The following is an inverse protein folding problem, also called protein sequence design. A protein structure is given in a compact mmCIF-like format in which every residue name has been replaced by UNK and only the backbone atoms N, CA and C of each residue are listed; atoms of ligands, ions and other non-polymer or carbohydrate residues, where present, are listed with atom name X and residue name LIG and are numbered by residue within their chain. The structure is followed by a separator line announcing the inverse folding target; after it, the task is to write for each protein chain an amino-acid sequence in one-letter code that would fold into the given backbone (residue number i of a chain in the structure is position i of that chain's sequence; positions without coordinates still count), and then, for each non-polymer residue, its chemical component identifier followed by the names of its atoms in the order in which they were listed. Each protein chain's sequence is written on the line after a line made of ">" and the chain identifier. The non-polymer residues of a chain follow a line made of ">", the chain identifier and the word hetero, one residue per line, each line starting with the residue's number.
data_IF_253109801103
#
_entry.id   IF_253109801103
#
_cell.length_a   1.000
_cell.length_b   1.000
_cell.length_c   1.000
_cell.angle_alpha   90.00
_cell.angle_beta   90.00
_cell.angle_gamma   90.00
#
_symmetry.space_group_name_H-M   'P 1'
#
loop_
_entity.id
_entity.type
_entity.pdbx_description
1 polymer ?
#
# COMPACT_ATOMS: atom_id res chain seq x y z
N UNK A 1 -21.38 -70.88 59.40
CA UNK A 1 -20.23 -70.60 58.33
C UNK A 1 -21.06 -69.46 57.54
N UNK A 2 -20.43 -67.94 58.43
CA UNK A 2 -21.48 -67.03 57.68
C UNK A 2 -20.53 -66.63 57.26
N UNK A 3 -20.79 -65.92 55.62
CA UNK A 3 -19.35 -64.82 55.04
C UNK A 3 -19.96 -63.41 55.21
N UNK A 4 -19.21 -63.04 55.54
CA UNK A 4 -19.21 -61.50 55.46
C UNK A 4 -18.45 -60.93 54.01
N UNK A 5 -19.16 -60.37 53.28
CA UNK A 5 -19.40 -59.61 52.11
C UNK A 5 -18.60 -58.00 52.59
N UNK A 6 -17.36 -57.49 52.36
CA UNK A 6 -17.51 -56.44 52.48
C UNK A 6 -17.10 -55.49 51.61
N UNK A 7 -18.41 -54.55 50.70
CA UNK A 7 -18.20 -54.00 49.98
C UNK A 7 -17.56 -52.26 50.47
N UNK A 8 -16.88 -52.46 49.12
CA UNK A 8 -15.68 -51.27 49.00
C UNK A 8 -16.27 -50.38 48.29
N UNK A 9 -16.83 -48.95 48.86
CA UNK A 9 -17.63 -47.90 48.06
C UNK A 9 -16.01 -47.54 47.73
N UNK A 10 -15.95 -47.43 46.24
CA UNK A 10 -14.77 -46.73 45.71
C UNK A 10 -15.55 -45.23 44.94
N UNK A 11 -15.41 -44.10 45.98
CA UNK A 11 -16.05 -42.60 45.87
C UNK A 11 -14.68 -41.93 44.35
N UNK A 12 -15.95 -41.81 43.65
CA UNK A 12 -15.42 -41.34 42.20
C UNK A 12 -15.44 -39.73 42.63
N UNK A 13 -14.10 -39.06 42.86
CA UNK A 13 -14.17 -37.83 43.18
C UNK A 13 -14.17 -37.09 41.44
N UNK A 14 -14.95 -36.66 41.38
CA UNK A 14 -14.83 -35.97 39.67
C UNK A 14 -14.35 -34.04 40.17
N UNK A 15 -12.91 -33.88 39.93
CA UNK A 15 -12.83 -32.81 39.91
C UNK A 15 -12.94 -32.23 38.69
N UNK A 16 -14.11 -31.06 38.65
CA UNK A 16 -14.58 -30.39 37.76
C UNK A 16 -13.45 -29.27 37.94
N UNK A 17 -12.72 -28.74 37.04
CA UNK A 17 -11.68 -28.55 37.03
C UNK A 17 -12.42 -27.19 35.91
N UNK A 18 -12.96 -26.40 36.96
CA UNK A 18 -13.71 -24.92 36.10
C UNK A 18 -12.21 -24.11 35.48
N UNK A 19 -12.21 -24.09 33.93
CA UNK A 19 -11.81 -23.02 33.70
C UNK A 19 -11.80 -22.07 34.03
N UNK A 20 -10.49 -21.15 35.27
CA UNK A 20 -10.77 -20.03 35.32
C UNK A 20 -10.53 -19.03 34.32
N UNK A 21 -11.57 -18.57 33.62
CA UNK A 21 -11.54 -17.90 32.09
C UNK A 21 -11.08 -16.31 32.74
N UNK A 22 -9.45 -16.13 33.15
CA UNK A 22 -9.02 -15.41 33.26
C UNK A 22 -9.22 -13.63 32.66
N UNK A 23 -10.34 -13.10 33.03
CA UNK A 23 -10.37 -12.20 32.23
C UNK A 23 -9.05 -10.86 32.17
N UNK A 24 -9.56 -11.31 31.19
CA UNK A 24 -8.10 -10.44 30.35
C UNK A 24 -8.86 -8.55 30.14
N UNK A 25 -8.35 -8.02 30.94
CA UNK A 25 -8.41 -6.34 30.54
C UNK A 25 -8.63 -6.10 29.52
N UNK A 26 -9.50 -5.48 28.44
CA UNK A 26 -9.49 -4.96 26.90
C UNK A 26 -8.13 -4.53 26.83
N UNK A 27 -7.33 -4.51 25.84
CA UNK A 27 -5.85 -3.70 25.29
C UNK A 27 -6.76 -2.16 25.29
N UNK A 28 -6.11 -1.41 25.29
CA UNK A 28 -5.82 -0.08 25.72
C UNK A 28 -5.73 0.52 23.55
N UNK A 29 -5.38 -0.59 23.02
CA UNK A 29 -5.20 -0.28 21.76
C UNK A 29 -6.44 -0.52 20.81
N UNK A 30 -7.67 -1.18 21.59
CA UNK A 30 -8.74 -1.73 20.63
C UNK A 30 -9.65 -0.55 20.20
N UNK A 31 -10.23 0.89 21.17
CA UNK A 31 -10.58 1.44 20.49
C UNK A 31 -9.73 2.24 19.22
N UNK A 32 -8.73 2.03 19.43
CA UNK A 32 -8.41 2.66 18.10
C UNK A 32 -8.46 2.04 17.02
N UNK A 33 -7.93 0.35 16.98
CA UNK A 33 -8.15 0.16 15.91
C UNK A 33 -9.30 -0.40 15.12
N UNK A 34 -10.34 0.26 16.30
CA UNK A 34 -11.87 -0.09 15.61
C UNK A 34 -12.53 1.22 14.87
N UNK A 35 -11.74 1.99 14.84
CA UNK A 35 -11.50 3.21 13.76
C UNK A 35 -11.19 3.03 12.40
N UNK A 36 -10.44 1.34 12.27
CA UNK A 36 -10.32 0.91 10.93
C UNK A 36 -11.22 0.07 10.69
N UNK A 37 -12.16 0.63 9.63
CA UNK A 37 -13.08 -0.70 9.24
C UNK A 37 -12.68 -1.61 8.30
N UNK A 38 -13.09 -2.61 8.46
CA UNK A 38 -12.84 -4.01 8.00
C UNK A 38 -13.74 -4.06 6.56
N UNK A 39 -12.97 -4.47 5.88
CA UNK A 39 -13.57 -4.65 4.04
C UNK A 39 -12.96 -5.58 2.90
N UNK A 40 -13.78 -6.74 2.91
CA UNK A 40 -13.36 -7.53 2.04
C UNK A 40 -12.99 -6.91 0.30
N UNK A 41 -11.99 -6.81 -0.03
CA UNK A 41 -11.52 -6.59 -1.31
C UNK A 41 -11.45 -7.84 -2.20
N UNK A 42 -12.31 -8.05 -2.78
CA UNK A 42 -12.64 -8.87 -3.87
C UNK A 42 -12.90 -8.50 -5.59
N UNK A 43 -12.36 -9.52 -6.02
CA UNK A 43 -13.06 -9.74 -7.60
C UNK A 43 -13.31 -10.80 -8.10
N UNK A 44 -13.81 -10.94 -9.19
CA UNK A 44 -13.83 -12.15 -9.90
C UNK A 44 -12.58 -12.64 -11.14
N UNK A 45 -11.90 -13.85 -10.15
CA UNK A 45 -11.10 -13.75 -10.56
C UNK A 45 -11.06 -14.97 -11.78
N UNK A 46 -12.55 -15.74 -12.35
CA UNK A 46 -12.48 -16.40 -14.18
C UNK A 46 -12.19 -15.66 -14.67
N UNK A 47 -12.13 -14.52 -14.98
CA UNK A 47 -11.45 -13.43 -15.83
C UNK A 47 -9.99 -13.36 -15.82
N UNK A 48 -9.30 -14.00 -15.44
CA UNK A 48 -7.68 -14.75 -15.57
C UNK A 48 -7.68 -15.14 -15.92
N UNK A 49 -6.35 -15.61 -17.06
CA UNK A 49 -6.26 -16.87 -17.56
C UNK A 49 -5.74 -17.74 -16.16
N UNK A 50 -5.06 -19.08 -16.61
CA UNK A 50 -4.57 -20.24 -15.50
C UNK A 50 -3.51 -19.47 -15.51
N UNK A 51 -2.37 -19.18 -16.22
CA UNK A 51 -1.02 -18.14 -15.89
C UNK A 51 -1.31 -17.24 -15.32
N UNK A 52 -2.19 -16.31 -15.82
CA UNK A 52 -1.74 -15.28 -14.87
C UNK A 52 -2.78 -15.61 -13.13
N UNK A 53 -3.68 -16.79 -12.69
CA UNK A 53 -4.01 -16.85 -11.64
C UNK A 53 -2.56 -17.91 -11.54
N UNK A 54 -1.33 -18.28 -12.06
CA UNK A 54 -0.46 -18.90 -11.30
C UNK A 54 0.34 -17.45 -11.08
N UNK A 55 0.08 -16.51 -11.45
CA UNK A 55 1.25 -15.32 -11.12
C UNK A 55 1.14 -14.85 -9.98
N UNK A 56 -0.31 -14.62 -9.57
CA UNK A 56 -1.23 -14.11 -8.51
C UNK A 56 0.26 -14.74 -7.00
N UNK A 57 0.92 -16.05 -6.81
CA UNK A 57 1.32 -16.16 -5.48
C UNK A 57 2.41 -15.45 -5.85
N UNK A 58 3.14 -15.51 -6.85
CA UNK A 58 4.48 -14.93 -7.23
C UNK A 58 4.56 -13.70 -6.95
N UNK A 59 3.62 -12.29 -7.38
CA UNK A 59 3.46 -11.06 -7.19
C UNK A 59 2.94 -10.72 -5.83
N UNK A 60 2.15 -11.50 -5.42
CA UNK A 60 2.19 -11.16 -3.81
C UNK A 60 3.48 -11.38 -3.02
N UNK A 61 4.48 -12.34 -3.49
CA UNK A 61 5.38 -12.61 -2.74
C UNK A 61 6.51 -11.28 -3.15
N UNK A 62 6.29 -11.19 -4.11
CA UNK A 62 7.18 -9.93 -4.64
C UNK A 62 6.97 -8.37 -3.91
N UNK A 63 5.74 -8.28 -3.39
CA UNK A 63 4.48 -7.32 -2.68
C UNK A 63 5.25 -7.17 -1.51
N UNK A 64 5.95 -8.75 -0.62
CA UNK A 64 5.62 -8.86 0.70
C UNK A 64 7.26 -8.71 0.77
N UNK A 65 8.12 -8.74 -0.21
CA UNK A 65 9.38 -8.29 -0.31
C UNK A 65 9.66 -6.52 0.17
N UNK A 66 8.67 -5.44 -0.99
CA UNK A 66 8.38 -4.24 -0.95
C UNK A 66 7.77 -4.08 0.56
N UNK A 67 6.67 -4.90 0.77
CA UNK A 67 6.50 -4.26 2.56
C UNK A 67 7.45 -4.53 2.99
N UNK A 68 8.39 -5.34 3.56
CA UNK A 68 9.63 -5.54 4.35
C UNK A 68 10.58 -4.58 4.38
N UNK A 69 11.02 -3.83 2.84
CA UNK A 69 11.74 -2.73 2.60
C UNK A 69 10.88 -1.17 3.12
N UNK A 70 9.72 -1.47 2.96
CA UNK A 70 8.65 -0.26 4.03
C UNK A 70 9.00 0.00 5.28
N UNK A 71 9.01 -1.31 5.79
CA UNK A 71 8.51 -1.34 7.35
C UNK A 71 10.58 -1.02 7.82
N UNK A 72 11.25 -1.00 6.70
CA UNK A 72 12.63 -0.53 7.25
C UNK A 72 12.90 0.90 7.05
N UNK A 73 12.22 1.27 6.32
CA UNK A 73 12.03 2.58 5.93
C UNK A 73 10.86 3.97 6.92
N UNK A 74 10.26 2.78 7.23
CA UNK A 74 9.22 3.53 7.99
C UNK A 74 9.53 3.59 9.41
N UNK A 75 9.97 2.45 10.12
CA UNK A 75 10.45 1.93 11.42
C UNK A 75 11.64 1.51 11.18
N UNK A 76 11.78 0.30 10.91
CA UNK A 76 13.02 -0.15 11.03
C UNK A 76 12.81 -1.71 11.51
N UNK A 77 13.25 -2.16 12.88
CA UNK A 77 13.16 -3.67 12.80
C UNK A 77 11.49 -4.05 13.31
N UNK A 78 10.42 -4.15 12.54
CA UNK A 78 9.27 -4.87 12.84
C UNK A 78 9.15 -5.67 14.17
N UNK A 79 10.44 -6.88 13.74
CA UNK A 79 10.11 -7.87 14.40
C UNK A 79 10.22 -7.57 15.82
N UNK A 80 11.40 -6.74 16.72
CA UNK A 80 11.25 -6.78 17.67
C UNK A 80 10.65 -5.85 18.07
N UNK A 81 9.65 -4.76 17.04
CA UNK A 81 8.42 -4.29 17.83
C UNK A 81 7.45 -5.18 18.09
N UNK A 82 6.85 -5.86 16.95
CA UNK A 82 5.82 -6.93 17.08
C UNK A 82 5.92 -7.99 18.58
N UNK A 83 6.98 -8.32 18.92
CA UNK A 83 7.35 -9.24 20.15
C UNK A 83 7.15 -8.48 20.91
N UNK A 84 7.36 -7.54 21.07
CA UNK A 84 6.91 -6.61 22.72
C UNK A 84 5.18 -6.48 22.99
N UNK A 85 4.43 -7.01 21.90
CA UNK A 85 3.10 -6.82 21.55
C UNK A 85 2.61 -8.77 21.31
N UNK A 86 3.23 -9.31 21.48
CA UNK A 86 2.81 -10.47 21.06
C UNK A 86 1.56 -11.11 21.58
N UNK A 87 1.16 -10.97 22.43
CA UNK A 87 0.10 -11.16 23.40
C UNK A 87 -1.21 -10.11 23.67
N UNK A 88 -0.97 -9.28 22.51
CA UNK A 88 -1.74 -8.35 22.84
C UNK A 88 -2.41 -7.85 20.76
N UNK A 89 -3.75 -8.48 20.55
CA UNK A 89 -4.23 -8.41 18.92
C UNK A 89 -4.41 -7.09 18.59
N UNK A 90 -4.81 -6.44 19.36
CA UNK A 90 -5.75 -5.02 18.94
C UNK A 90 -4.54 -4.36 18.67
N UNK A 91 -3.17 -4.18 20.01
CA UNK A 91 -1.96 -3.83 19.35
C UNK A 91 -1.19 -4.00 18.55
N UNK A 92 -1.01 -5.53 18.33
CA UNK A 92 -0.27 -5.77 16.96
C UNK A 92 -1.01 -5.38 15.08
N UNK A 93 -2.23 -5.57 15.18
CA UNK A 93 -3.22 -4.97 14.14
C UNK A 93 -2.76 -3.30 14.05
N UNK A 94 -3.07 -2.86 15.24
CA UNK A 94 -2.99 -1.16 15.23
C UNK A 94 -1.71 -0.95 14.84
N UNK A 95 -0.58 -1.36 15.11
CA UNK A 95 0.97 -1.22 14.75
C UNK A 95 1.22 -1.71 13.26
N UNK A 96 0.37 -2.54 12.76
CA UNK A 96 0.34 -3.33 11.59
C UNK A 96 -0.12 -2.66 10.67
N UNK A 97 -1.31 -1.64 10.84
CA UNK A 97 -1.74 -0.45 9.91
C UNK A 97 -1.41 0.16 9.73
N UNK A 98 -0.32 1.27 10.89
CA UNK A 98 0.16 2.57 10.92
C UNK A 98 1.76 2.30 10.50
N UNK A 99 2.02 1.00 10.53
CA UNK A 99 3.90 1.06 10.37
C UNK A 99 4.69 1.54 11.31
N UNK A 100 4.48 0.89 12.53
CA UNK A 100 5.31 1.71 13.61
C UNK A 100 3.76 2.22 14.60
N UNK A 101 4.83 2.72 15.66
CA UNK A 101 4.10 2.92 17.08
C UNK A 101 3.40 4.64 16.82
N UNK A 102 3.06 5.03 15.54
CA UNK A 102 2.93 6.14 15.43
C UNK A 102 1.56 6.62 14.78
N UNK A 103 0.49 6.79 15.04
CA UNK A 103 -1.29 7.31 14.58
C UNK A 103 -0.87 8.38 13.48
N UNK A 104 -0.51 7.72 12.32
CA UNK A 104 -1.35 8.48 10.96
C UNK A 104 -2.41 8.87 10.44
N UNK A 105 -3.00 8.63 11.67
CA UNK A 105 -5.02 9.34 11.30
C UNK A 105 -4.55 10.78 12.51
N UNK A 106 -3.90 10.66 12.99
CA UNK A 106 -3.79 11.73 14.34
C UNK A 106 -2.73 12.55 14.04
N UNK A 107 -2.00 12.73 13.05
CA UNK A 107 -0.51 13.53 12.83
C UNK A 107 0.39 12.68 13.42
N UNK A 108 0.77 11.23 13.06
CA UNK A 108 1.89 11.00 13.56
C UNK A 108 1.99 10.87 14.84
N UNK A 109 0.59 11.28 15.76
CA UNK A 109 1.60 10.87 17.44
C UNK A 109 1.72 9.72 17.85
N UNK A 110 2.53 9.48 18.47
CA UNK A 110 3.02 7.86 19.03
C UNK A 110 1.61 7.62 20.12
N UNK A 111 1.56 6.46 19.98
CA UNK A 111 0.67 6.06 20.77
C UNK A 111 1.15 4.65 21.99
N UNK A 112 2.08 4.32 21.76
CA UNK A 112 2.87 3.51 22.70
C UNK A 112 3.42 4.90 23.67
N UNK A 113 3.47 4.69 25.09
CA UNK A 113 4.11 5.09 26.43
C UNK A 113 5.30 5.01 25.85
N UNK A 114 6.35 5.89 26.26
CA UNK A 114 8.14 6.00 25.81
C UNK A 114 8.63 6.61 24.34
N UNK A 115 7.11 6.35 23.68
CA UNK A 115 8.22 6.35 22.08
C UNK A 115 7.90 8.09 21.65
N UNK A 116 9.02 8.50 21.62
CA UNK A 116 9.50 10.11 20.76
C UNK A 116 8.61 10.08 19.69
N UNK A 117 8.57 11.54 19.15
CA UNK A 117 7.86 12.28 18.01
C UNK A 117 8.51 11.06 16.68
N UNK A 118 7.65 10.74 15.49
CA UNK A 118 8.03 10.70 14.42
C UNK A 118 8.99 11.00 13.70
N UNK A 119 10.22 10.50 13.75
CA UNK A 119 11.56 11.34 12.50
C UNK A 119 10.77 11.76 11.46
N UNK A 120 10.64 13.02 10.81
CA UNK A 120 9.97 13.50 9.55
C UNK A 120 10.79 12.94 8.81
N UNK A 121 12.46 12.33 8.39
CA UNK A 121 12.78 12.01 7.15
C UNK A 121 12.57 10.12 7.44
N UNK A 122 11.78 9.60 8.36
CA UNK A 122 11.62 8.48 8.87
C UNK A 122 12.62 7.83 8.80
N UNK A 123 12.86 6.65 8.44
CA UNK A 123 14.34 5.94 8.26
C UNK A 123 15.09 6.15 7.11
N UNK A 124 14.51 6.76 6.01
CA UNK A 124 15.90 7.43 4.99
C UNK A 124 16.95 7.70 5.63
N UNK A 125 16.95 8.28 6.65
CA UNK A 125 18.07 9.61 7.17
C UNK A 125 18.47 8.58 8.53
N UNK A 126 19.63 9.05 8.88
CA UNK A 126 20.40 8.65 10.36
C UNK A 126 19.55 9.84 11.23
N UNK A 127 18.87 9.43 12.26
CA UNK A 127 17.88 9.75 13.43
C UNK A 127 19.04 10.92 14.21
N UNK A 128 20.02 10.69 13.57
CA UNK A 128 21.41 11.97 14.09
C UNK A 128 21.34 13.09 13.42
N UNK A 129 20.98 12.91 11.99
CA UNK A 129 21.64 13.40 10.96
C UNK A 129 21.14 15.51 11.10
N UNK A 130 22.02 16.03 10.44
CA UNK A 130 21.62 17.36 11.07
C UNK A 130 21.42 17.81 9.54
N UNK A 131 21.12 19.27 9.36
CA UNK A 131 21.11 19.89 8.19
C UNK A 131 22.47 20.46 7.48
N UNK A 132 23.32 20.79 8.55
CA UNK A 132 24.62 21.04 7.68
C UNK A 132 25.20 19.87 7.56
N UNK A 133 25.14 19.25 8.09
CA UNK A 133 25.96 17.62 7.34
C UNK A 133 25.13 17.07 6.13
N UNK A 134 23.91 17.17 6.25
CA UNK A 134 23.31 16.92 4.82
C UNK A 134 23.68 17.99 3.50
N UNK A 135 23.31 19.25 3.88
CA UNK A 135 24.04 20.05 2.94
C UNK A 135 25.41 20.05 2.41
N UNK A 136 26.35 19.95 3.21
CA UNK A 136 27.98 19.62 3.35
C UNK A 136 27.59 17.84 2.42
N UNK A 137 27.41 17.18 2.48
CA UNK A 137 27.54 16.15 1.51
C UNK A 137 27.54 16.03 0.46
N UNK A 138 28.92 15.97 0.01
CA UNK A 138 29.61 16.11 -1.61
C UNK A 138 29.11 14.61 -2.21
N UNK A 139 27.58 14.30 -2.61
CA UNK A 139 26.99 13.17 -3.35
C UNK A 139 25.98 14.05 -4.16
N UNK A 140 25.85 14.10 -5.53
CA UNK A 140 24.37 14.86 -6.01
C UNK A 140 23.65 13.42 -5.41
N UNK A 141 23.77 12.11 -5.48
CA UNK A 141 22.62 10.98 -5.04
C UNK A 141 21.70 11.51 -3.84
N UNK A 142 22.25 12.11 -3.23
CA UNK A 142 21.69 13.14 -1.94
C UNK A 142 19.93 12.87 -1.76
N UNK A 143 19.79 13.75 -3.38
CA UNK A 143 18.27 14.29 -3.20
C UNK A 143 17.81 13.45 -4.66
N UNK A 144 18.39 12.23 -4.81
CA UNK A 144 18.04 11.08 -5.61
C UNK A 144 16.43 9.93 -4.75
N UNK A 145 15.53 10.08 -5.55
CA UNK A 145 14.79 9.35 -5.15
C UNK A 145 14.52 7.70 -4.70
N UNK A 146 15.42 7.13 -5.21
CA UNK A 146 15.83 5.69 -5.08
C UNK A 146 16.99 5.67 -4.08
N UNK A 147 17.26 6.15 -3.10
CA UNK A 147 18.35 6.25 -2.06
C UNK A 147 18.03 6.30 -0.86
N UNK A 148 19.11 6.01 0.24
CA UNK A 148 18.87 6.20 1.35
C UNK A 148 20.31 7.14 1.96
N UNK A 149 20.18 7.57 3.08
CA UNK A 149 21.25 8.34 3.64
C UNK A 149 21.14 7.42 4.94
N UNK A 150 23.11 6.84 5.14
CA UNK A 150 23.38 5.94 6.22
C UNK A 150 24.69 6.71 6.73
N UNK A 151 25.55 6.38 7.86
CA UNK A 151 26.48 6.56 8.10
C UNK A 151 27.34 5.25 7.81
N UNK A 152 28.31 5.65 7.19
CA UNK A 152 29.67 4.83 7.36
C UNK A 152 30.52 4.20 8.96
N UNK A 153 31.59 3.59 8.70
CA UNK A 153 32.11 2.86 9.78
C UNK A 153 32.94 3.85 10.77
N UNK A 154 33.36 4.97 10.08
CA UNK A 154 33.78 6.36 10.76
C UNK A 154 32.56 7.59 11.01
N UNK A 155 31.74 7.00 10.71
CA UNK A 155 30.37 8.19 11.24
C UNK A 155 29.74 8.95 10.28
N UNK A 156 30.45 8.94 8.77
CA UNK A 156 30.75 9.89 8.05
C UNK A 156 29.12 9.64 7.02
N UNK A 157 28.46 10.64 6.35
CA UNK A 157 27.49 10.32 5.77
C UNK A 157 27.80 9.86 4.51
N UNK A 158 27.33 8.75 4.16
CA UNK A 158 27.27 8.15 2.61
C UNK A 158 25.62 7.73 2.44
N UNK A 159 25.67 7.87 0.89
CA UNK A 159 24.23 7.46 -0.25
C UNK A 159 24.54 6.29 -0.66
N UNK A 160 23.50 5.65 -0.11
CA UNK A 160 23.49 4.35 -1.03
C UNK A 160 22.02 3.93 -1.68
N UNK A 161 22.20 3.59 -3.06
CA UNK A 161 20.73 3.51 -3.98
C UNK A 161 20.10 2.97 -3.41
N UNK A 162 19.09 2.16 -3.73
CA UNK A 162 18.15 0.79 -3.07
C UNK A 162 18.64 -0.23 -3.33
N UNK A 163 18.86 -0.38 -4.44
CA UNK A 163 20.02 -1.35 -5.12
C UNK A 163 20.95 -2.25 -3.78
N UNK A 164 21.87 -1.14 -3.16
CA UNK A 164 23.09 -1.38 -2.63
C UNK A 164 22.69 -1.47 -0.92
N UNK A 165 21.41 -0.86 -0.61
CA UNK A 165 20.83 -0.50 0.90
C UNK A 165 20.41 -1.98 0.70
N UNK A 166 19.48 -2.93 -0.24
CA UNK A 166 18.75 -4.00 0.16
C UNK A 166 19.07 -4.80 -1.04
N UNK A 167 20.27 -5.33 -0.84
CA UNK A 167 20.66 -6.17 -2.18
C UNK A 167 19.82 -7.95 -2.80
N UNK A 168 19.83 -8.30 -0.96
CA UNK A 168 18.92 -9.17 -1.13
C UNK A 168 17.39 -9.45 -1.25
N UNK A 169 16.63 -8.37 -0.85
CA UNK A 169 15.38 -8.14 -1.26
C UNK A 169 15.14 -8.01 -2.77
N UNK A 170 16.17 -6.70 -3.03
CA UNK A 170 16.29 -6.53 -4.48
C UNK A 170 16.49 -7.60 -5.70
N UNK A 171 17.31 -8.36 -5.15
CA UNK A 171 17.44 -9.86 -6.19
C UNK A 171 16.88 -10.50 -5.99
N UNK A 172 16.15 -10.95 -5.09
CA UNK A 172 14.68 -11.95 -5.03
C UNK A 172 13.37 -11.67 -5.58
N UNK A 173 13.04 -10.04 -5.49
CA UNK A 173 12.17 -9.67 -6.43
C UNK A 173 12.19 -9.87 -7.47
N UNK A 174 13.60 -9.45 -8.91
CA UNK A 174 14.16 -9.20 -9.65
C UNK A 174 13.72 -10.67 -10.18
N UNK A 175 14.11 -11.55 -9.54
CA UNK A 175 14.31 -12.96 -9.84
C UNK A 175 12.38 -13.61 -9.94
N UNK A 176 11.86 -13.01 -8.84
CA UNK A 176 10.27 -13.76 -8.94
C UNK A 176 9.58 -12.54 -10.44
N UNK A 177 9.93 -11.33 -10.28
CA UNK A 177 9.75 -10.81 -12.08
C UNK A 177 9.84 -11.57 -13.34
N UNK A 178 11.09 -11.51 -13.25
CA UNK A 178 11.60 -12.51 -14.34
C UNK A 178 10.60 -13.88 -14.10
N UNK A 179 10.29 -14.64 -13.35
CA UNK A 179 9.25 -15.94 -13.15
C UNK A 179 7.87 -15.10 -13.48
N UNK A 180 7.66 -14.12 -13.01
CA UNK A 180 5.84 -13.84 -13.65
C UNK A 180 6.22 -13.08 -15.11
N UNK A 181 6.94 -12.62 -15.21
CA UNK A 181 6.71 -12.50 -17.00
C UNK A 181 6.98 -13.50 -18.04
N UNK A 182 7.76 -14.67 -17.20
CA UNK A 182 7.36 -15.66 -18.35
C UNK A 182 6.19 -16.42 -18.49
N UNK A 183 5.54 -16.09 -17.07
CA UNK A 183 3.84 -16.52 -17.39
C UNK A 183 3.17 -15.73 -18.23
N UNK A 184 3.23 -14.49 -18.36
CA UNK A 184 2.63 -13.05 -18.77
C UNK A 184 2.24 -13.48 -19.72
N UNK A 185 0.57 -13.86 -20.75
CA UNK A 185 0.36 -14.26 -21.75
C UNK A 185 0.01 -12.53 -22.85
N UNK A 186 -0.12 -11.40 -21.80
CA UNK A 186 -0.14 -10.70 -22.44
C UNK A 186 1.22 -9.79 -22.40
N UNK A 187 2.01 -9.38 -23.85
CA UNK A 187 3.12 -8.92 -23.95
C UNK A 187 3.19 -7.76 -23.69
N UNK A 188 2.63 -7.01 -22.94
CA UNK A 188 3.01 -5.33 -22.74
C UNK A 188 3.61 -5.56 -21.21
N UNK A 189 2.59 -6.65 -20.44
CA UNK A 189 2.20 -7.12 -18.83
C UNK A 189 3.88 -7.90 -19.08
N UNK A 190 4.42 -8.68 -19.99
CA UNK A 190 5.48 -9.53 -20.16
C UNK A 190 6.34 -8.40 -19.84
N UNK A 191 6.55 -7.03 -21.04
CA UNK A 191 7.19 -6.52 -21.21
C UNK A 191 8.14 -5.85 -19.65
N UNK A 192 6.83 -5.15 -19.59
CA UNK A 192 6.56 -4.25 -18.25
C UNK A 192 7.65 -5.09 -17.07
N UNK A 193 7.11 -6.26 -16.67
CA UNK A 193 7.33 -7.56 -15.73
C UNK A 193 9.21 -7.57 -15.58
N UNK A 194 9.64 -7.74 -16.84
CA UNK A 194 11.28 -8.16 -17.42
C UNK A 194 12.10 -6.66 -17.35
N UNK A 195 11.58 -5.73 -17.43
CA UNK A 195 11.76 -4.32 -17.27
C UNK A 195 11.89 -4.16 -16.36
N UNK A 196 10.81 -4.05 -15.10
CA UNK A 196 10.56 -3.54 -13.66
C UNK A 196 11.75 -4.50 -12.84
N UNK A 197 11.92 -5.96 -12.99
CA UNK A 197 12.96 -6.67 -12.93
C UNK A 197 14.60 -6.40 -12.72
N UNK A 198 14.62 -5.79 -14.30
CA UNK A 198 15.66 -5.07 -14.01
C UNK A 198 16.37 -3.63 -13.40
N UNK A 199 14.93 -2.92 -13.20
CA UNK A 199 14.33 -1.68 -12.37
C UNK A 199 15.08 -1.82 -11.13
N UNK A 200 14.64 -2.30 -10.54
CA UNK A 200 14.92 -2.67 -9.15
C UNK A 200 16.59 -2.98 -9.06
N UNK A 201 17.30 -3.64 -9.82
CA UNK A 201 18.58 -4.16 -9.45
C UNK A 201 19.82 -2.73 -10.06
N UNK A 202 19.09 -2.12 -10.44
CA UNK A 202 19.70 -0.89 -11.33
C UNK A 202 19.29 0.79 -10.48
N UNK A 203 17.86 0.67 -10.13
CA UNK A 203 17.28 1.77 -9.79
C UNK A 203 16.64 2.60 -11.17
N UNK A 204 17.18 2.58 -12.35
CA UNK A 204 16.71 2.94 -13.42
C UNK A 204 15.79 2.62 -13.73
N UNK A 205 14.45 3.53 -13.18
CA UNK A 205 12.54 3.12 -13.69
C UNK A 205 12.60 3.52 -14.98
N UNK A 206 12.99 4.19 -15.69
CA UNK A 206 12.71 5.32 -16.57
C UNK A 206 12.34 4.02 -18.20
N UNK A 207 12.39 2.73 -18.43
CA UNK A 207 12.14 2.22 -19.05
C UNK A 207 10.91 1.00 -18.79
N UNK A 208 11.03 0.77 -17.77
CA UNK A 208 9.86 -0.05 -16.96
C UNK A 208 8.77 1.02 -16.76
N UNK A 209 8.83 2.48 -16.83
CA UNK A 209 7.46 3.08 -16.20
C UNK A 209 6.85 3.36 -17.83
N UNK A 210 7.45 3.50 -18.75
CA UNK A 210 7.28 3.73 -20.40
C UNK A 210 6.84 2.43 -20.81
N UNK A 211 7.19 1.12 -20.72
CA UNK A 211 6.72 0.29 -20.34
C UNK A 211 5.17 0.28 -20.57
N UNK A 212 4.90 0.46 -19.32
CA UNK A 212 3.70 0.49 -17.94
C UNK A 212 2.54 1.32 -18.86
N UNK A 213 3.45 2.67 -19.35
CA UNK A 213 2.34 3.52 -19.84
C UNK A 213 1.56 3.03 -21.14
N UNK A 214 2.64 1.87 -21.67
CA UNK A 214 2.00 1.38 -23.28
C UNK A 214 1.72 -0.17 -23.18
N UNK A 215 0.99 -0.54 -21.67
CA UNK A 215 0.22 -1.75 -21.57
C UNK A 215 -1.22 -0.93 -21.51
N UNK A 216 -1.36 -1.73 -22.51
CA UNK A 216 -3.16 -1.32 -22.58
C UNK A 216 -4.36 -2.65 -22.66
N UNK A 217 -3.74 -3.52 -22.86
CA UNK A 217 -4.80 -4.75 -23.01
C UNK A 217 -4.38 -5.77 -21.86
N UNK A 218 -4.14 -5.40 -20.74
CA UNK A 218 -3.64 -6.24 -19.84
C UNK A 218 -5.11 -6.45 -18.81
N UNK A 219 -5.41 -7.75 -17.94
CA UNK A 219 -6.41 -8.12 -17.42
C UNK A 219 -5.74 -7.81 -15.89
N UNK A 220 -4.35 -8.58 -15.50
CA UNK A 220 -3.89 -8.25 -14.48
C UNK A 220 -2.92 -7.56 -14.58
N UNK A 221 -2.29 -6.16 -13.37
CA UNK A 221 -1.51 -5.27 -13.06
C UNK A 221 -0.86 -5.23 -12.19
N UNK A 222 -0.03 -4.63 -11.91
CA UNK A 222 1.24 -4.91 -10.82
C UNK A 222 1.64 -3.65 -10.64
N UNK A 223 1.37 -2.44 -9.79
CA UNK A 223 1.72 -1.30 -9.65
C UNK A 223 3.08 -1.58 -8.20
N UNK A 224 4.73 -1.68 -8.62
CA UNK A 224 5.26 -2.30 -7.72
C UNK A 224 6.79 -1.36 -7.70
N UNK A 225 7.38 -1.31 -6.46
CA UNK A 225 8.82 -0.67 -6.52
C UNK A 225 8.68 0.92 -5.87
N UNK A 226 9.70 1.62 -5.73
CA UNK A 226 9.51 2.83 -4.85
C UNK A 226 8.95 3.87 -5.59
N UNK A 227 7.76 4.73 -5.08
CA UNK A 227 6.18 5.10 -6.30
C UNK A 227 6.71 6.53 -5.39
N UNK A 228 5.80 6.76 -4.28
CA UNK A 228 5.66 7.85 -3.50
C UNK A 228 6.62 8.63 -2.21
N UNK A 229 6.53 9.84 -2.34
CA UNK A 229 7.51 10.18 -1.57
C UNK A 229 7.06 11.14 -0.26
N UNK A 230 5.64 10.22 0.04
CA UNK A 230 4.88 11.11 1.35
C UNK A 230 5.56 10.68 2.49
N UNK A 231 5.86 9.23 2.77
CA UNK A 231 6.95 8.41 4.30
C UNK A 231 8.21 9.97 4.22
N UNK A 232 8.74 10.28 3.16
CA UNK A 232 10.10 11.42 3.79
C UNK A 232 9.11 13.44 3.88
N UNK A 233 8.88 12.88 5.09
CA UNK A 233 8.49 14.26 5.45
C UNK A 233 9.09 15.36 5.85
N UNK A 234 10.42 15.04 5.76
CA UNK A 234 11.72 15.75 5.96
C UNK A 234 12.52 17.15 4.74
N UNK A 235 12.26 15.96 3.60
CA UNK A 235 12.97 16.76 2.49
C UNK A 235 12.13 16.42 1.00
N UNK A 236 11.01 15.64 1.73
CA UNK A 236 10.27 14.81 0.34
C UNK A 236 10.90 14.04 -0.43
N UNK A 237 12.58 13.47 -0.63
CA UNK A 237 13.08 13.13 -1.80
C UNK A 237 13.31 11.73 -2.19
N UNK A 238 12.79 11.16 -1.22
CA UNK A 238 13.15 9.68 -0.78
C UNK A 238 11.54 8.76 -0.89
N UNK A 239 11.58 7.68 -2.09
CA UNK A 239 10.41 7.37 -2.18
C UNK A 239 10.29 6.17 -1.15
N UNK A 240 9.23 5.43 -1.24
CA UNK A 240 8.91 4.32 -0.84
C UNK A 240 8.55 3.14 -1.43
N UNK A 241 8.90 2.28 -0.76
CA UNK A 241 8.43 1.16 -1.56
C UNK A 241 6.85 0.44 -1.47
N UNK A 242 6.56 -0.01 -2.77
CA UNK A 242 4.47 -0.25 -2.60
C UNK A 242 4.69 -1.73 -3.58
N UNK A 243 3.73 -2.35 -3.41
CA UNK A 243 3.05 -3.04 -4.31
C UNK A 243 1.22 -3.44 -4.62
N UNK A 244 1.14 -3.21 -5.39
CA UNK A 244 -0.53 -3.14 -5.61
C UNK A 244 -0.75 -4.32 -6.89
N UNK A 245 -1.40 -5.12 -6.33
CA UNK A 245 -2.01 -6.25 -7.01
C UNK A 245 -3.08 -5.51 -7.92
N UNK A 246 -3.43 -5.50 -9.25
CA UNK A 246 -5.03 -4.94 -9.64
C UNK A 246 -5.44 -6.24 -10.50
N UNK A 247 -6.51 -5.88 -10.77
CA UNK A 247 -7.74 -7.05 -11.50
C UNK A 247 -8.48 -5.50 -12.24
N UNK A 248 -8.14 -5.50 -13.77
CA UNK A 248 -8.89 -4.50 -14.67
C UNK A 248 -10.75 -4.97 -14.83
N UNK A 249 -11.31 -3.83 -13.76
CA UNK A 249 -12.86 -4.18 -14.93
C UNK A 249 -12.94 -3.18 -15.61
N UNK A 250 -13.29 -4.22 -17.07
CA UNK A 250 -13.15 -4.11 -18.76
C UNK A 250 -15.04 -3.50 -18.37
N UNK A 251 -15.35 -3.37 -18.16
CA UNK A 251 -16.72 -3.19 -18.13
C UNK A 251 -16.88 -1.54 -17.82
N UNK A 252 -16.37 -1.04 -16.41
CA UNK A 252 -16.18 0.17 -15.88
C UNK A 252 -15.37 0.74 -16.61
N UNK A 253 -14.13 0.53 -16.95
CA UNK A 253 -13.26 1.01 -17.84
C UNK A 253 -13.66 1.14 -19.03
N UNK A 254 -14.67 0.16 -19.98
CA UNK A 254 -15.05 1.18 -20.77
C UNK A 254 -16.52 2.33 -20.67
N UNK A 255 -17.22 2.11 -19.44
CA UNK A 255 -18.11 3.50 -19.13
C UNK A 255 -16.89 4.72 -19.00
N UNK A 256 -15.75 4.45 -17.66
CA UNK A 256 -15.27 5.79 -18.01
C UNK A 256 -14.43 6.09 -19.05
N UNK A 257 -14.55 5.54 -20.13
CA UNK A 257 -13.59 6.04 -21.25
C UNK A 257 -14.72 6.76 -22.10
N UNK A 258 -16.00 6.33 -21.77
CA UNK A 258 -16.69 7.04 -23.04
C UNK A 258 -17.12 8.75 -22.05
N UNK A 259 -16.61 8.58 -20.78
CA UNK A 259 -16.82 10.24 -20.09
C UNK A 259 -15.67 10.86 -19.92
N UNK A 260 -14.15 10.03 -20.46
CA UNK A 260 -12.76 10.67 -20.93
C UNK A 260 -12.98 11.93 -22.00
N UNK A 261 -14.02 11.59 -23.22
CA UNK A 261 -13.76 12.56 -23.89
C UNK A 261 -14.24 14.02 -24.08
N UNK A 262 -14.72 13.58 -22.75
CA UNK A 262 -15.44 15.33 -22.32
C UNK A 262 -14.52 16.27 -21.61
N UNK A 263 -13.40 15.06 -21.12
CA UNK A 263 -12.76 15.63 -20.15
C UNK A 263 -11.66 17.20 -20.92
N UNK A 264 -11.74 17.74 -22.04
CA UNK A 264 -11.22 18.66 -22.91
C UNK A 264 -11.87 19.98 -22.62
N UNK A 265 -13.49 19.05 -23.01
CA UNK A 265 -14.11 20.35 -23.04
C UNK A 265 -14.65 20.87 -21.14
N UNK A 266 -14.78 20.06 -20.85
CA UNK A 266 -15.20 20.38 -19.12
C UNK A 266 -13.33 21.25 -18.73
N UNK A 267 -12.42 20.97 -18.73
CA UNK A 267 -11.15 21.87 -18.56
C UNK A 267 -11.48 23.16 -19.71
N UNK A 268 -11.77 23.64 -20.25
CA UNK A 268 -12.05 24.41 -21.18
C UNK A 268 -13.07 25.49 -20.03
N UNK A 269 -14.08 24.42 -19.92
CA UNK A 269 -15.24 25.34 -19.04
C UNK A 269 -15.09 25.44 -17.75
N UNK A 270 -13.87 25.27 -16.96
CA UNK A 270 -13.99 25.34 -15.40
C UNK A 270 -13.95 26.95 -15.41
N UNK A 271 -14.51 27.13 -14.51
CA UNK A 271 -14.62 28.50 -13.52
C UNK A 271 -13.75 29.28 -13.02
N UNK A 272 -12.87 29.44 -14.10
CA UNK A 272 -11.20 30.20 -13.28
C UNK A 272 -10.66 30.96 -14.42
N UNK A 273 -10.12 32.13 -14.01
CA UNK A 273 -9.22 32.90 -15.08
C UNK A 273 -8.34 31.99 -16.04
N UNK A 274 -8.64 32.52 -17.17
CA UNK A 274 -7.81 32.12 -18.56
C UNK A 274 -5.80 31.66 -18.19
N UNK A 275 -5.86 32.09 -17.51
CA UNK A 275 -3.82 31.76 -16.88
C UNK A 275 -3.89 30.43 -16.04
N UNK A 276 -5.11 29.91 -15.61
CA UNK A 276 -5.07 28.53 -14.98
C UNK A 276 -5.94 27.78 -16.19
N UNK A 277 -5.98 28.29 -16.97
CA UNK A 277 -6.36 26.66 -18.56
C UNK A 277 -5.38 26.35 -19.49
N UNK A 278 -4.44 26.90 -19.05
CA UNK A 278 -3.12 26.60 -19.83
C UNK A 278 -2.94 25.08 -20.28
N UNK A 279 -3.04 24.38 -19.30
CA UNK A 279 -3.26 22.53 -19.16
C UNK A 279 -4.10 22.35 -20.53
N UNK A 280 -3.30 21.90 -21.96
CA UNK A 280 -4.99 21.28 -22.18
C UNK A 280 -4.61 19.53 -21.54
N UNK A 281 -5.99 19.57 -20.91
CA UNK A 281 -6.35 17.92 -20.82
C UNK A 281 -5.93 17.01 -22.69
N UNK A 282 -5.35 15.99 -21.43
CA UNK A 282 -4.74 15.04 -22.78
C UNK A 282 -6.18 14.16 -23.46
N UNK A 283 -5.82 14.43 -25.07
CA UNK A 283 -7.02 13.83 -25.44
C UNK A 283 -7.47 12.27 -25.61
N UNK A 284 -6.73 12.22 -25.26
CA UNK A 284 -6.79 10.33 -24.43
C UNK A 284 -6.92 10.09 -23.22
N UNK A 285 -7.25 10.78 -22.30
CA UNK A 285 -6.36 10.22 -20.72
C UNK A 285 -6.54 8.47 -20.94
N UNK A 286 -5.79 7.72 -20.41
CA UNK A 286 -6.14 5.94 -19.66
C UNK A 286 -6.54 6.21 -18.81
N UNK A 287 -7.98 6.39 -18.36
CA UNK A 287 -8.56 6.56 -17.32
C UNK A 287 -9.72 4.35 -17.26
N UNK A 288 -8.77 3.68 -16.40
CA UNK A 288 -9.77 2.40 -15.98
C UNK A 288 -9.83 2.67 -14.77
N UNK A 289 -10.74 1.30 -14.54
CA UNK A 289 -11.24 1.16 -13.23
C UNK A 289 -10.50 -0.46 -12.80
N UNK A 290 -10.27 -0.62 -11.59
CA UNK A 290 -9.52 -1.68 -11.37
C UNK A 290 -9.98 -2.20 -9.51
N UNK A 291 -10.23 -3.65 -9.78
CA UNK A 291 -10.20 -3.82 -7.96
C UNK A 291 -8.55 -4.85 -7.84
N UNK A 292 -8.53 -3.93 -6.44
CA UNK A 292 -7.36 -4.30 -5.97
C UNK A 292 -7.75 -5.50 -4.87
N UNK A 293 -7.15 -6.32 -5.34
CA UNK A 293 -6.43 -7.61 -4.84
C UNK A 293 -5.65 -7.62 -3.72
N UNK A 294 -4.32 -6.84 -3.59
CA UNK A 294 -3.70 -6.91 -2.83
C UNK A 294 -2.95 -5.21 -2.44
N UNK A 295 -2.74 -4.98 -1.10
CA UNK A 295 -2.13 -4.18 -0.88
C UNK A 295 -0.43 -4.24 0.12
N UNK A 296 0.30 -3.97 -0.54
CA UNK A 296 1.77 -3.57 0.73
C UNK A 296 2.92 -2.62 0.48
N UNK A 297 3.98 -2.49 1.40
CA UNK A 297 4.29 -1.27 1.95
C UNK A 297 3.36 0.06 1.94
N UNK A 298 3.95 1.04 1.49
CA UNK A 298 3.07 2.64 1.41
C UNK A 298 1.60 2.29 1.33
N UNK A 299 1.75 2.17 0.18
CA UNK A 299 0.50 2.41 -0.12
C UNK A 299 -0.67 1.23 0.46
N UNK A 300 -0.17 0.64 1.10
CA UNK A 300 -1.20 -0.25 2.57
C UNK A 300 -0.82 0.15 3.74
N UNK A 301 -0.01 1.80 3.93
CA UNK A 301 -0.05 2.09 5.34
C UNK A 301 -1.11 2.86 5.86
N UNK A 302 -1.77 3.28 6.71
CA UNK A 302 -3.17 3.92 7.28
C UNK A 302 -4.11 3.93 6.45
N UNK A 303 -4.43 4.62 5.98
CA UNK A 303 -5.57 4.74 4.92
C UNK A 303 -5.22 4.28 3.41
N UNK A 304 -5.98 3.22 2.51
CA UNK A 304 -5.98 2.75 1.53
C UNK A 304 -5.90 3.82 0.52
N UNK A 305 -5.23 4.11 -0.53
CA UNK A 305 -5.43 4.65 -1.43
C UNK A 305 -6.94 4.38 -2.61
N UNK A 306 -7.56 5.12 -2.98
CA UNK A 306 -8.54 4.71 -4.00
C UNK A 306 -8.47 4.92 -5.23
N UNK A 307 -7.23 5.68 -5.57
CA UNK A 307 -7.10 6.03 -7.25
C UNK A 307 -5.50 6.10 -7.29
N UNK A 308 -4.98 5.77 -8.11
CA UNK A 308 -3.72 6.07 -9.00
C UNK A 308 -3.39 7.08 -10.13
N UNK A 309 -2.53 7.68 -9.85
CA UNK A 309 -2.37 8.88 -11.22
C UNK A 309 -1.02 8.79 -11.03
N UNK A 310 -0.38 7.66 -12.14
CA UNK A 310 1.56 7.64 -11.89
C UNK A 310 1.63 7.62 -13.86
N UNK A 311 2.76 7.09 -14.06
CA UNK A 311 4.10 7.39 -13.43
C UNK A 311 4.47 9.07 -12.15
N UNK A 312 5.35 9.29 -11.54
CA UNK A 312 5.50 10.30 -10.81
C UNK A 312 6.85 10.96 -11.93
N UNK A 313 7.77 10.54 -12.51
CA UNK A 313 8.53 10.89 -13.08
C UNK A 313 8.11 11.80 -14.61
N UNK A 314 8.53 12.91 -14.71
CA UNK A 314 8.72 13.40 -15.83
C UNK A 314 9.28 13.73 -16.66
N UNK A 315 10.02 12.69 -16.70
CA UNK A 315 10.39 12.26 -18.16
C UNK A 315 9.61 11.48 -19.04
N UNK A 316 9.17 10.58 -18.57
CA UNK A 316 7.55 9.77 -18.59
C UNK A 316 6.79 10.51 -18.46
N UNK A 317 6.22 11.97 -18.08
CA UNK A 317 4.92 13.00 -18.05
C UNK A 317 5.83 13.82 -19.60
N UNK A 318 6.58 13.78 -19.98
CA UNK A 318 6.84 14.84 -21.11
C UNK A 318 6.62 14.09 -21.96
N UNK A 319 7.01 12.15 -22.44
CA UNK A 319 6.77 11.72 -23.52
C UNK A 319 5.59 10.97 -23.41
N UNK A 320 4.77 11.00 -22.16
CA UNK A 320 3.45 9.97 -22.78
C UNK A 320 2.35 10.10 -21.51
N UNK A 321 2.41 11.07 -20.68
CA UNK A 321 1.79 11.76 -19.95
C UNK A 321 1.33 10.80 -18.82
N UNK A 322 -0.10 10.54 -18.18
CA UNK A 322 0.13 9.70 -17.14
C UNK A 322 -1.34 8.84 -17.05
N UNK A 323 -0.85 7.81 -16.56
CA UNK A 323 -2.72 6.74 -16.34
C UNK A 323 -2.86 7.32 -15.11
N UNK A 324 -4.43 6.98 -14.85
CA UNK A 324 -5.36 7.31 -13.93
C UNK A 324 -6.22 5.92 -13.58
N UNK A 325 -5.97 5.11 -12.89
CA UNK A 325 -6.75 3.66 -12.10
C UNK A 325 -7.25 4.66 -10.81
N UNK A 326 -8.92 3.96 -11.84
CA UNK A 326 -9.71 4.48 -10.44
C UNK A 326 -9.87 2.74 -9.33
N UNK A 327 -9.60 2.72 -8.40
CA UNK A 327 -9.25 1.49 -7.38
C UNK A 327 -10.88 1.07 -6.91
N UNK A 328 -12.02 0.75 -7.73
CA UNK A 328 -13.67 0.33 -7.57
C UNK A 328 -13.61 0.20 -6.36
N UNK A 329 -13.07 -1.24 -5.77
CA UNK A 329 -13.53 -1.73 -4.91
C UNK A 329 -13.29 -1.01 -3.38
N UNK A 330 -12.19 -0.16 -3.77
CA UNK A 330 -11.47 0.43 -2.54
C UNK A 330 -12.48 1.55 -2.39
N UNK A 331 -12.96 2.38 -3.32
CA UNK A 331 -13.88 3.21 -3.52
C UNK A 331 -15.35 2.98 -2.86
N UNK A 332 -15.87 1.67 -3.54
CA UNK A 332 -17.00 0.85 -3.28
C UNK A 332 -16.99 1.00 -1.22
N UNK A 333 -15.99 0.68 -0.64
CA UNK A 333 -15.27 0.59 0.73
C UNK A 333 -15.40 1.58 1.39
N UNK A 334 -14.94 2.83 0.53
CA UNK A 334 -15.60 4.49 1.21
C UNK A 334 -16.58 4.45 0.78
N UNK A 335 -17.51 4.37 0.11
CA UNK A 335 -18.67 4.64 0.02
C UNK A 335 -19.90 3.81 0.87
N UNK A 336 -19.69 2.43 0.89
CA UNK A 336 -20.28 2.02 1.86
C UNK A 336 -20.27 1.88 3.53
N UNK A 337 -18.74 2.25 3.74
CA UNK A 337 -18.06 2.64 5.17
C UNK A 337 -18.40 3.92 5.58
N UNK A 338 -17.95 4.78 4.75
CA UNK A 338 -17.87 6.29 5.15
C UNK A 338 -18.87 7.34 4.37
N UNK A 339 -19.46 7.57 3.00
CA UNK A 339 -20.71 8.37 2.64
C UNK A 339 -21.78 7.83 2.93
N UNK A 340 -22.28 6.71 2.75
CA UNK A 340 -23.65 6.02 3.36
C UNK A 340 -23.91 6.64 4.74
N UNK A 341 -23.16 6.03 5.42
CA UNK A 341 -23.32 6.79 7.09
C UNK A 341 -22.80 7.86 7.29
N UNK A 342 -22.85 9.09 6.94
CA UNK A 342 -22.31 10.24 6.52
C UNK A 342 -23.76 10.87 5.78
N UNK A 343 -23.67 10.18 4.75
CA UNK A 343 -25.02 10.75 4.45
C UNK A 343 -26.03 10.47 5.33
N UNK A 344 -26.62 9.71 6.08
CA UNK A 344 -27.65 9.25 7.20
C UNK A 344 -27.41 10.37 8.09
N UNK A 345 -26.80 10.97 8.13
CA UNK A 345 -26.55 11.94 9.21
C UNK A 345 -26.92 13.43 8.77
N UNK A 346 -26.26 14.19 7.53
CA UNK A 346 -26.18 15.41 6.77
C UNK A 346 -27.15 15.66 5.77
N UNK A 347 -28.32 14.74 5.28
CA UNK A 347 -29.02 14.40 4.30
C UNK A 347 -30.34 14.24 4.20
N UNK A 348 -31.50 14.43 3.91
CA UNK A 348 -32.85 14.31 4.29
C UNK A 348 -33.39 12.71 3.88
N UNK A 349 -34.00 11.73 4.11
CA UNK A 349 -34.41 10.87 3.87
C UNK A 349 -34.91 10.33 2.24
N UNK A 350 -35.49 11.50 1.32
CA UNK A 350 -35.14 11.50 0.44
C UNK A 350 -34.63 12.18 -0.73
N UNK A 351 -33.57 12.92 -0.16
CA UNK A 351 -31.87 12.82 -0.85
C UNK A 351 -31.40 11.50 -0.50
N UNK A 352 -31.27 10.57 0.21
CA UNK A 352 -30.95 9.71 0.54
C UNK A 352 -31.18 8.95 -0.59
N UNK A 353 -32.26 8.38 -1.24
CA UNK A 353 -32.87 7.43 -2.32
C UNK A 353 -31.55 7.93 -3.28
N UNK A 354 -31.15 9.07 -3.97
CA UNK A 354 -30.78 8.76 -4.69
C UNK A 354 -29.08 9.05 -5.02
N UNK A 355 -29.04 8.62 -3.04
CA UNK A 355 -27.39 7.82 -3.19
C UNK A 355 -27.05 6.81 -3.92
N UNK A 356 -26.76 6.44 -4.70
CA UNK A 356 -25.57 5.01 -5.25
C UNK A 356 -24.44 5.22 -5.37
N UNK A 357 -23.58 4.19 -5.40
CA UNK A 357 -22.23 3.60 -5.70
C UNK A 357 -21.83 4.00 -6.84
N UNK A 358 -22.42 3.68 -8.22
CA UNK A 358 -22.47 4.22 -9.29
C UNK A 358 -22.72 5.46 -9.60
N UNK A 359 -23.52 6.77 -8.95
CA UNK A 359 -23.13 8.03 -8.82
C UNK A 359 -21.60 8.23 -8.52
N UNK A 360 -21.89 7.96 -7.14
CA UNK A 360 -20.23 8.38 -6.33
C UNK A 360 -18.91 7.94 -7.17
N UNK A 361 -18.86 6.50 -7.90
CA UNK A 361 -17.97 6.00 -8.66
C UNK A 361 -17.74 7.04 -10.11
N UNK A 362 -19.14 7.39 -11.15
CA UNK A 362 -18.85 8.17 -12.05
C UNK A 362 -18.72 9.76 -11.85
N UNK A 363 -18.71 10.26 -10.27
CA UNK A 363 -18.54 11.62 -10.18
C UNK A 363 -16.92 11.83 -9.14
#
# INVERSE_FOLDING_TARGET
>A
MRKLFLFLSLGIFLFSCKEVKKETKPSPYQPLADQYAEFPLTTDLNQLTENEKKMLPILIEVANIMENIFWQNAYGDKNALMAQFAQDSAALKYLSINYGPWDRLNDNKPFIDGVGAKPLGANFYPADMTKEEFDSLDDPRKTDWYSVIRRDAAGKLIVLSFHEAYPEEVAKASKLLEEAAELAEDPGLKNYLALRSKALLDDDYLASDLAWMDMQNNTLDFVVGPIETYEDQLYGYKAAHSGQILVKDKEWSKRLSEYAQYLPKLQENLPVPAKYKKEKANANPDMNAYDVIYYAGDCNAGSKNIAINLPNDPRVHAAKGSRKLQLKNSMQAKFEKMVVPISKLLITPDQQKHISFDAFFEN
#
